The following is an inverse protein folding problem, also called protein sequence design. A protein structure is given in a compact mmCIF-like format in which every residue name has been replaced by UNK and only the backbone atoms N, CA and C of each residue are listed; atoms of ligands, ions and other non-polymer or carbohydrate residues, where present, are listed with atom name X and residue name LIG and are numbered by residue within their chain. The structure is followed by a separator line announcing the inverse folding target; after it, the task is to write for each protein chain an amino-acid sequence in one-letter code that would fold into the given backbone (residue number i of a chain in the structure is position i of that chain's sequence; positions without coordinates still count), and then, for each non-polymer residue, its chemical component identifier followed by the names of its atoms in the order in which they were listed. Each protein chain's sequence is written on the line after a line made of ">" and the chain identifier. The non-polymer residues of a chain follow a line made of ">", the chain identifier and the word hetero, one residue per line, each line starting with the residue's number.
data_IF_707479505840
#
_entry.id   IF_707479505840
#
_cell.length_a   1.000
_cell.length_b   1.000
_cell.length_c   1.000
_cell.angle_alpha   90.00
_cell.angle_beta   90.00
_cell.angle_gamma   90.00
#
_symmetry.space_group_name_H-M   'P 1'
#
loop_
_entity.id
_entity.type
_entity.pdbx_description
1 polymer ?
#
# COMPACT_ATOMS: atom_id res chain seq x y z
N UNK A 1 2.40 20.04 9.06
CA UNK A 1 0.48 19.79 9.44
C UNK A 1 0.39 18.47 8.66
N UNK A 2 -0.32 17.58 9.62
CA UNK A 2 -0.51 16.15 8.58
C UNK A 2 -1.81 16.30 7.79
N UNK A 3 -1.58 15.93 6.60
CA UNK A 3 -2.39 15.61 5.91
C UNK A 3 -3.26 13.95 5.21
N UNK A 4 -4.17 14.05 5.79
CA UNK A 4 -5.01 12.71 5.47
C UNK A 4 -6.01 12.28 4.54
N UNK A 5 -5.49 11.29 3.35
CA UNK A 5 -7.04 10.91 2.69
C UNK A 5 -7.41 9.55 3.15
N UNK A 6 -8.59 8.65 2.84
CA UNK A 6 -8.62 7.48 2.58
C UNK A 6 -9.98 7.29 1.37
N UNK A 7 -10.01 6.19 1.45
CA UNK A 7 -11.17 5.18 0.26
C UNK A 7 -10.84 3.97 0.46
N UNK A 8 -12.57 3.41 0.22
CA UNK A 8 -12.30 2.07 0.13
C UNK A 8 -12.77 1.60 -1.19
N UNK A 9 -12.63 0.40 -1.60
CA UNK A 9 -12.44 0.25 -3.11
C UNK A 9 -12.93 -1.42 -2.60
N UNK A 10 -13.66 -2.16 -3.96
CA UNK A 10 -14.41 -3.17 -3.79
C UNK A 10 -12.71 -4.44 -4.81
N UNK A 11 -12.97 -5.46 -4.53
CA UNK A 11 -12.23 -6.63 -4.46
C UNK A 11 -12.41 -6.87 -5.51
N UNK A 12 -12.34 -6.24 -6.58
CA UNK A 12 -12.28 -6.62 -8.50
C UNK A 12 -10.70 -5.77 -8.65
N UNK A 13 -9.93 -6.02 -10.18
CA UNK A 13 -9.02 -6.28 -10.91
C UNK A 13 -9.00 -4.90 -11.17
N UNK A 14 -10.12 -3.62 -11.58
CA UNK A 14 -10.05 -2.70 -11.98
C UNK A 14 -9.61 -1.89 -10.73
N UNK A 15 -9.77 -2.38 -9.61
CA UNK A 15 -10.03 -1.14 -8.33
C UNK A 15 -8.59 -1.04 -7.91
N UNK A 16 -7.65 -1.75 -8.31
CA UNK A 16 -5.92 -1.55 -8.29
C UNK A 16 -5.84 -0.25 -9.22
N UNK A 17 -6.30 -0.02 -10.27
CA UNK A 17 -6.02 0.93 -11.15
C UNK A 17 -6.33 2.54 -10.61
N UNK A 18 -8.10 1.91 -9.62
CA UNK A 18 -8.41 3.35 -9.31
C UNK A 18 -7.75 3.56 -7.98
N UNK A 19 -7.27 2.41 -7.17
CA UNK A 19 -6.17 2.62 -6.23
C UNK A 19 -4.87 3.78 -6.68
N UNK A 20 -4.63 2.96 -7.30
CA UNK A 20 -3.43 3.89 -7.69
C UNK A 20 -3.47 5.37 -8.77
N UNK A 21 -4.39 5.94 -9.04
CA UNK A 21 -5.12 7.18 -9.62
C UNK A 21 -5.64 7.80 -8.57
N UNK A 22 -6.25 7.53 -7.13
CA UNK A 22 -6.52 8.28 -5.61
C UNK A 22 -4.86 8.47 -5.46
N UNK A 23 -4.19 7.64 -5.50
CA UNK A 23 -2.96 7.93 -4.88
C UNK A 23 -2.19 9.03 -5.63
N UNK A 24 -2.54 8.48 -6.54
CA UNK A 24 -1.67 10.04 -7.30
C UNK A 24 -2.50 11.57 -7.24
N UNK A 25 -3.51 11.57 -7.47
CA UNK A 25 -4.12 12.60 -6.99
C UNK A 25 -4.13 13.54 -5.63
N UNK A 26 -3.79 12.31 -4.62
CA UNK A 26 -3.81 13.02 -3.28
C UNK A 26 -2.01 13.61 -3.71
N UNK A 27 -1.35 12.93 -3.62
CA UNK A 27 0.35 13.14 -3.55
C UNK A 27 0.62 14.55 -4.41
N UNK A 28 -0.24 14.52 -5.28
CA UNK A 28 -0.74 15.96 -6.45
C UNK A 28 -0.56 16.97 -5.64
N UNK A 29 -2.11 16.96 -5.26
CA UNK A 29 -2.54 17.51 -4.61
C UNK A 29 -2.02 18.17 -3.52
N UNK A 30 -0.75 17.27 -2.59
CA UNK A 30 -0.24 17.90 -1.69
C UNK A 30 1.45 18.16 -2.04
N UNK A 31 1.25 18.35 -3.03
CA UNK A 31 2.94 18.57 -3.70
C UNK A 31 3.89 17.43 -3.75
N UNK A 32 3.75 16.65 -2.96
CA UNK A 32 4.62 15.05 -2.73
C UNK A 32 4.54 14.25 -4.16
N UNK A 33 5.52 14.91 -4.76
CA UNK A 33 5.81 14.28 -6.09
C UNK A 33 6.93 13.26 -6.11
N UNK A 34 8.14 13.83 -5.57
CA UNK A 34 9.42 12.32 -5.47
C UNK A 34 9.37 11.68 -5.50
N UNK A 35 9.16 11.15 -4.47
CA UNK A 35 8.36 9.57 -4.16
C UNK A 35 7.02 9.25 -4.37
N UNK A 36 6.44 10.21 -5.51
CA UNK A 36 4.93 9.88 -6.15
C UNK A 36 4.77 8.47 -6.77
N UNK A 37 5.88 8.10 -7.86
CA UNK A 37 6.02 7.02 -8.54
C UNK A 37 6.56 5.84 -7.83
N UNK A 38 7.18 6.11 -6.64
CA UNK A 38 7.32 4.60 -5.69
C UNK A 38 5.84 4.31 -4.85
N UNK A 39 5.31 5.25 -4.39
CA UNK A 39 4.27 5.31 -3.29
C UNK A 39 3.05 4.73 -4.71
N UNK A 40 3.34 5.28 -5.68
CA UNK A 40 2.22 4.22 -7.07
C UNK A 40 2.05 3.16 -7.30
N UNK A 41 3.18 2.55 -7.08
CA UNK A 41 3.97 1.05 -7.63
C UNK A 41 3.89 0.36 -6.03
N UNK A 42 3.84 1.15 -5.12
CA UNK A 42 3.50 0.08 -3.76
C UNK A 42 2.47 -0.20 -3.58
N UNK A 43 1.56 0.98 -4.05
CA UNK A 43 -0.12 0.53 -3.75
C UNK A 43 -0.53 -0.20 -4.74
N UNK A 44 -0.09 -0.05 -5.93
CA UNK A 44 -0.44 -1.10 -7.48
C UNK A 44 -0.51 -2.84 -6.34
N UNK A 45 0.67 -2.58 -5.88
CA UNK A 45 1.35 -4.11 -5.35
C UNK A 45 0.80 -4.64 -4.23
N UNK A 46 -0.04 -3.75 -3.48
CA UNK A 46 -0.47 -4.08 -2.04
C UNK A 46 -2.23 -4.11 -2.24
N UNK A 47 -2.39 -2.89 -3.40
CA UNK A 47 -3.78 -3.45 -3.78
C UNK A 47 -4.00 -4.62 -4.64
N UNK A 48 -2.97 -4.84 -5.15
CA UNK A 48 -3.17 -6.89 -5.84
C UNK A 48 -3.48 -7.83 -5.19
N UNK A 49 -2.11 -7.44 -4.24
CA UNK A 49 -2.35 -8.38 -2.86
C UNK A 49 -3.88 -8.37 -2.06
N UNK A 50 -4.56 -7.25 -1.88
CA UNK A 50 -5.33 -7.34 -1.85
C UNK A 50 -6.84 -8.06 -2.19
N UNK A 51 -6.66 -7.49 -3.44
CA UNK A 51 -7.57 -8.07 -4.32
C UNK A 51 -7.74 -9.73 -4.55
N UNK A 52 -6.38 -10.26 -4.62
CA UNK A 52 -6.17 -11.46 -4.91
C UNK A 52 -6.30 -12.49 -3.85
N UNK A 53 -5.82 -12.11 -2.57
CA UNK A 53 -5.36 -12.38 -1.21
C UNK A 53 -6.23 -12.23 0.30
N UNK A 54 -6.94 -10.76 -0.07
CA UNK A 54 -7.37 -9.97 1.03
C UNK A 54 -9.01 -10.15 1.07
N UNK A 55 -9.50 -10.76 0.50
CA UNK A 55 -10.84 -10.35 0.51
C UNK A 55 -11.71 -11.65 0.49
N UNK A 56 -12.65 -11.22 1.48
CA UNK A 56 -13.88 -12.66 1.65
C UNK A 56 -14.21 -12.43 0.35
N UNK A 57 -15.83 -13.02 -0.36
CA UNK A 57 -16.84 -12.61 -1.23
C UNK A 57 -17.44 -11.56 -0.59
N UNK A 58 -17.59 -10.58 -1.80
CA UNK A 58 -18.30 -9.18 -0.92
C UNK A 58 -17.99 -8.05 0.26
N UNK A 59 -16.54 -8.45 0.47
CA UNK A 59 -15.61 -7.63 1.06
C UNK A 59 -14.51 -6.75 0.07
N UNK A 60 -14.35 -5.75 0.58
CA UNK A 60 -13.26 -4.48 0.06
C UNK A 60 -12.01 -4.87 0.78
N UNK A 61 -11.56 -3.30 0.04
CA UNK A 61 -10.04 -2.72 0.73
C UNK A 61 -10.60 -1.80 0.98
N UNK A 62 -9.65 -1.23 2.34
CA UNK A 62 -9.77 0.57 2.30
C UNK A 62 -8.12 0.72 2.13
N UNK A 63 -7.92 2.13 1.51
CA UNK A 63 -6.56 2.63 0.84
C UNK A 63 -6.55 4.14 1.92
N UNK A 64 -5.22 4.03 2.52
CA UNK A 64 -5.27 5.13 3.53
C UNK A 64 -4.21 5.91 3.11
N UNK A 65 -3.65 6.62 3.29
CA UNK A 65 -2.57 7.54 2.61
C UNK A 65 -2.31 8.46 4.19
N UNK A 66 -1.63 8.52 4.55
CA UNK A 66 -1.33 9.74 5.67
C UNK A 66 0.25 10.54 5.21
N UNK A 67 -0.07 11.45 5.43
CA UNK A 67 1.53 12.54 5.23
C UNK A 67 1.97 13.81 5.62
N UNK A 68 3.03 13.82 6.42
CA UNK A 68 3.65 14.84 6.97
C UNK A 68 4.94 15.53 5.96
N UNK A 69 5.34 16.62 6.83
CA UNK A 69 6.66 16.95 6.93
C UNK A 69 7.99 16.33 6.50
N UNK A 70 7.67 14.78 6.99
CA UNK A 70 8.96 13.98 6.98
C UNK A 70 8.51 12.38 6.19
N UNK A 71 7.68 12.45 5.98
CA UNK A 71 6.90 11.16 5.31
C UNK A 71 5.45 10.62 4.77
N UNK A 72 5.87 10.03 3.92
CA UNK A 72 4.41 9.52 3.33
C UNK A 72 3.91 8.26 3.65
N UNK A 73 3.19 8.06 4.65
CA UNK A 73 2.62 6.71 4.62
C UNK A 73 1.46 5.68 4.30
N UNK A 74 2.00 4.72 3.32
CA UNK A 74 0.45 4.19 2.81
C UNK A 74 -0.08 2.76 3.11
N UNK A 75 -1.12 2.94 3.44
CA UNK A 75 -1.68 1.36 4.67
C UNK A 75 -2.96 0.66 3.12
N UNK A 76 -2.90 -0.80 3.65
CA UNK A 76 -3.90 -1.34 2.34
C UNK A 76 -4.61 -2.10 3.74
N UNK A 77 -5.67 -1.90 4.16
CA UNK A 77 -6.71 -2.50 4.92
C UNK A 77 -7.40 -3.93 4.02
N UNK A 78 -7.04 -4.73 4.53
CA UNK A 78 -7.75 -6.22 4.23
C UNK A 78 -8.39 -6.83 5.33
N UNK A 79 -9.62 -7.28 4.88
CA UNK A 79 -10.49 -8.33 5.94
C UNK A 79 -10.45 -9.68 5.79
N UNK A 80 -8.76 -10.49 5.68
CA UNK A 80 -8.22 -11.61 5.79
C UNK A 80 -7.19 -11.18 6.76
N UNK A 81 -7.45 -12.47 7.95
CA UNK A 81 -6.11 -12.18 8.85
C UNK A 81 -4.55 -12.95 8.37
N UNK A 82 -4.58 -13.79 7.22
CA UNK A 82 -4.05 -14.35 6.70
C UNK A 82 -2.64 -13.31 5.80
N UNK A 83 -1.15 -13.39 7.11
CA UNK A 83 -0.38 -12.05 6.74
C UNK A 83 0.64 -12.74 5.19
N UNK A 84 1.08 -11.70 4.49
CA UNK A 84 1.39 -11.79 3.80
C UNK A 84 2.86 -12.39 3.48
N UNK A 85 3.45 -13.24 3.36
CA UNK A 85 4.73 -13.41 3.51
C UNK A 85 5.62 -13.40 2.38
N UNK A 86 6.62 -12.64 2.57
CA UNK A 86 7.99 -12.48 1.48
C UNK A 86 8.38 -14.12 0.74
N UNK A 87 7.90 -14.62 -0.36
CA UNK A 87 8.55 -15.61 -0.81
C UNK A 87 9.41 -15.41 -1.95
N UNK A 88 10.35 -16.04 -1.54
CA UNK A 88 11.40 -16.01 -3.36
C UNK A 88 10.86 -16.71 -4.09
N UNK A 89 10.36 -16.21 -4.90
CA UNK A 89 9.82 -16.47 -6.52
C UNK A 89 10.17 -18.34 -6.77
N UNK A 90 9.91 -19.04 -7.08
CA UNK A 90 10.29 -20.19 -7.97
C UNK A 90 9.84 -19.94 -9.29
N UNK A 91 10.33 -20.51 -10.17
CA UNK A 91 10.72 -19.59 -11.64
C UNK A 91 9.55 -20.03 -12.35
N UNK A 92 8.67 -20.61 -12.13
CA UNK A 92 6.92 -21.01 -12.55
C UNK A 92 6.21 -19.84 -11.39
N UNK A 93 6.12 -19.36 -10.50
CA UNK A 93 5.69 -18.44 -9.65
C UNK A 93 5.20 -16.96 -10.06
N UNK A 94 3.92 -16.85 -10.56
CA UNK A 94 4.02 -15.15 -10.71
C UNK A 94 3.57 -14.48 -9.08
N UNK A 95 3.31 -15.33 -8.60
CA UNK A 95 3.01 -14.70 -7.12
C UNK A 95 4.02 -14.79 -5.99
N UNK A 96 4.43 -13.03 -5.35
CA UNK A 96 5.48 -13.16 -4.58
C UNK A 96 6.18 -11.84 -5.15
N UNK A 97 6.31 -11.29 -6.25
CA UNK A 97 7.13 -10.09 -6.77
C UNK A 97 6.88 -8.83 -6.28
N UNK A 98 5.56 -9.07 -5.95
CA UNK A 98 5.20 -7.82 -5.22
C UNK A 98 5.46 -6.73 -3.88
N UNK A 99 5.72 -7.46 -2.82
CA UNK A 99 6.53 -7.81 -1.76
C UNK A 99 8.24 -7.74 -2.02
N UNK A 100 8.69 -7.84 -2.97
CA UNK A 100 10.02 -7.66 -3.32
C UNK A 100 10.08 -6.07 -3.69
N UNK A 101 9.06 -5.64 -4.73
CA UNK A 101 9.35 -4.21 -4.94
C UNK A 101 9.00 -3.23 -3.75
N UNK A 102 7.73 -3.62 -2.80
CA UNK A 102 7.92 -2.79 -2.04
C UNK A 102 8.96 -2.80 -0.78
N UNK A 103 9.30 -3.86 -0.84
CA UNK A 103 10.78 -4.10 0.05
C UNK A 103 11.99 -3.18 -0.44
N UNK A 104 12.02 -3.14 -2.29
CA UNK A 104 13.05 -2.50 -2.58
C UNK A 104 12.77 -0.68 -2.85
N UNK A 105 11.49 -0.82 -2.46
CA UNK A 105 11.19 0.85 -2.76
C UNK A 105 10.98 1.38 -1.79
N UNK A 106 10.58 1.15 -0.34
CA UNK A 106 9.65 1.75 0.96
C UNK A 106 11.15 1.60 1.73
N UNK A 107 11.11 3.18 2.59
CA UNK A 107 12.14 3.41 3.51
C UNK A 107 11.69 2.02 5.19
N UNK A 108 10.14 1.81 4.91
CA UNK A 108 9.94 0.75 5.53
C UNK A 108 8.82 0.23 5.60
N UNK A 109 8.25 -1.01 5.53
CA UNK A 109 7.20 -1.99 5.17
C UNK A 109 6.77 -2.97 6.06
N UNK A 110 5.28 -2.74 6.37
CA UNK A 110 5.16 -4.18 7.88
C UNK A 110 3.75 -4.39 7.90
N UNK A 111 3.23 -5.59 8.43
CA UNK A 111 1.75 -6.06 8.86
C UNK A 111 1.29 -5.85 9.98
N UNK A 112 0.51 -5.07 10.40
CA UNK A 112 -0.65 -4.65 11.70
C UNK A 112 -1.81 -5.98 11.77
N UNK A 113 -2.04 -6.49 12.58
CA UNK A 113 -3.37 -6.90 12.73
C UNK A 113 -4.82 -5.53 13.07
N UNK A 114 -5.44 -5.76 12.17
CA UNK A 114 -7.04 -5.13 12.41
C UNK A 114 -7.42 -5.53 13.09
N UNK A 115 -8.22 -4.99 14.53
CA UNK A 115 -9.06 -5.50 14.99
C UNK A 115 -10.38 -4.88 14.86
N UNK A 116 -11.75 -4.98 15.11
CA UNK A 116 -11.43 -6.79 15.37
C UNK A 116 -11.34 -8.33 14.49
N UNK A 117 -11.44 -7.37 13.04
CA UNK A 117 -11.12 -8.89 12.28
C UNK A 117 -9.91 -7.50 10.80
N UNK A 118 -9.13 -7.97 10.05
CA UNK A 118 -8.76 -7.70 9.03
C UNK A 118 -6.92 -7.79 9.49
N UNK A 119 -5.84 -7.16 8.14
CA UNK A 119 -4.67 -6.73 8.28
C UNK A 119 -4.91 -5.03 7.95
N UNK A 120 -3.62 -4.99 7.95
CA UNK A 120 -2.89 -3.34 7.65
C UNK A 120 -1.27 -3.85 7.23
N UNK A 121 -1.52 -3.51 5.69
CA UNK A 121 -0.12 -3.88 5.47
C UNK A 121 -0.12 -2.29 4.94
N UNK A 122 1.39 -2.02 5.17
CA UNK A 122 1.78 -0.51 5.52
C UNK A 122 2.92 -0.18 4.67
N UNK A 123 3.32 0.34 3.98
CA UNK A 123 4.38 1.11 3.95
C UNK A 123 4.87 2.75 3.99
N UNK A 124 6.17 3.13 4.02
CA UNK A 124 6.84 4.33 4.30
C UNK A 124 7.57 5.04 3.62
N UNK A 125 7.60 6.32 3.10
CA UNK A 125 8.73 6.85 2.35
C UNK A 125 8.68 8.11 3.65
N UNK A 126 10.23 7.99 3.38
CA UNK A 126 10.76 9.57 3.42
C UNK A 126 11.02 10.77 2.92
N UNK A 127 10.53 11.66 3.49
CA UNK A 127 11.13 13.02 2.64
C UNK A 127 12.12 12.88 2.18
N UNK A 128 12.45 13.33 0.98
CA UNK A 128 13.86 13.53 0.84
C UNK A 128 14.61 14.80 1.21
N UNK A 129 15.54 15.00 2.35
CA UNK A 129 15.99 15.66 3.69
C UNK A 129 15.12 15.47 4.84
N UNK A 130 14.61 14.76 5.08
CA UNK A 130 14.34 13.97 6.36
C UNK A 130 15.82 13.12 6.82
N UNK A 131 16.57 13.95 7.87
CA UNK A 131 17.94 13.30 8.47
C UNK A 131 17.27 12.17 9.07
N UNK A 132 18.25 10.94 8.67
CA UNK A 132 18.62 10.06 9.43
C UNK A 132 19.07 10.44 10.81
N UNK A 133 18.34 10.44 11.64
CA UNK A 133 18.81 10.55 12.99
C UNK A 133 19.34 9.76 13.85
#
# INVERSE_FOLDING_TARGET
>A
MTKTTQRFFESRPESVAEARTFTAEALTSWGLLERGDDVRLCVSELATNAVLHGAAPGRGFLVKIDADDEAVRLEVHDSRSRRPHPRRPDDTDTVGRGLILVTALADGWGVEDRTPLGKIVWSCFKAPGGTAA
#
